data_IF_218564160833
#
_entry.id   IF_218564160833
#
_cell.length_a   1.000
_cell.length_b   1.000
_cell.length_c   1.000
_cell.angle_alpha   90.00
_cell.angle_beta   90.00
_cell.angle_gamma   90.00
#
_symmetry.space_group_name_H-M   'P 1'
#
loop_
_entity.id
_entity.type
_entity.pdbx_description
1 polymer ?
#
# COMPACT_ATOMS: atom_id res chain seq x y z
N UNK A 1 8.02 1.65 -8.30
CA UNK A 1 8.44 0.70 -7.57
C UNK A 1 7.62 -0.37 -7.56
N UNK A 2 7.58 -1.91 -7.85
CA UNK A 2 7.19 -3.24 -7.77
C UNK A 2 6.43 -3.96 -6.20
N UNK A 3 5.35 -4.34 -6.03
CA UNK A 3 4.89 -4.70 -4.99
C UNK A 3 6.13 -5.52 -3.68
N UNK A 4 6.55 -5.70 -2.80
CA UNK A 4 7.85 -6.50 -1.95
C UNK A 4 6.80 -7.43 -0.92
N UNK A 5 7.08 -8.61 -0.42
CA UNK A 5 8.03 -9.11 -1.05
C UNK A 5 7.98 -9.22 -2.81
N UNK A 6 8.97 -9.57 -3.72
CA UNK A 6 9.13 -9.81 -5.29
C UNK A 6 9.59 -10.64 -5.30
N UNK A 7 9.20 -11.93 -6.57
CA UNK A 7 10.31 -13.03 -6.70
C UNK A 7 11.35 -12.74 -8.03
N UNK A 8 11.28 -11.55 -9.07
CA UNK A 8 12.28 -11.30 -9.51
C UNK A 8 13.57 -10.63 -8.87
N UNK A 9 12.62 -10.05 -8.42
CA UNK A 9 13.66 -8.48 -7.24
C UNK A 9 14.56 -9.64 -6.68
N UNK A 10 14.07 -10.61 -5.90
CA UNK A 10 14.93 -11.60 -5.20
C UNK A 10 16.22 -12.47 -6.28
N UNK A 11 15.85 -13.01 -7.17
CA UNK A 11 16.35 -13.85 -7.56
C UNK A 11 16.94 -12.77 -8.49
N UNK A 12 17.19 -11.57 -9.12
CA UNK A 12 18.19 -10.60 -9.60
C UNK A 12 19.54 -10.50 -8.32
N UNK A 13 18.74 -10.30 -7.06
CA UNK A 13 19.93 -9.89 -6.02
C UNK A 13 20.48 -11.07 -5.55
N UNK A 14 20.22 -12.17 -5.84
CA UNK A 14 20.82 -12.99 -5.53
C UNK A 14 21.66 -13.76 -6.63
N UNK A 15 21.66 -13.82 -7.49
CA UNK A 15 22.25 -14.08 -8.95
C UNK A 15 23.25 -13.48 -9.48
N UNK A 16 22.92 -12.21 -8.94
CA UNK A 16 24.02 -10.98 -9.30
C UNK A 16 24.21 -10.18 -8.13
N UNK A 17 25.24 -9.54 -7.71
CA UNK A 17 25.52 -8.25 -6.65
C UNK A 17 24.61 -7.05 -6.95
N UNK A 18 23.43 -7.02 -7.29
CA UNK A 18 22.64 -6.35 -7.71
C UNK A 18 22.25 -5.27 -6.16
N UNK A 19 22.00 -4.32 -6.25
CA UNK A 19 21.61 -3.13 -4.73
C UNK A 19 20.73 -2.18 -5.11
N UNK A 20 19.30 -2.25 -4.24
CA UNK A 20 18.36 -1.45 -4.35
C UNK A 20 19.30 -0.31 -4.01
N UNK A 21 19.28 1.20 -4.89
CA UNK A 21 19.20 2.10 -4.08
C UNK A 21 18.07 2.69 -3.99
N UNK A 22 18.26 4.18 -2.84
CA UNK A 22 17.28 4.28 -1.97
C UNK A 22 16.33 6.13 -3.21
N UNK A 23 15.27 5.80 -3.67
CA UNK A 23 14.80 6.86 -4.00
C UNK A 23 14.19 7.87 -3.22
N UNK A 24 15.20 8.73 -2.91
CA UNK A 24 14.72 10.12 -1.81
C UNK A 24 15.40 10.92 -2.25
N UNK A 25 15.06 12.50 -1.84
CA UNK A 25 15.64 13.56 -1.88
C UNK A 25 14.69 14.65 -2.55
N UNK A 26 14.66 15.77 -2.77
CA UNK A 26 13.71 17.02 -2.63
C UNK A 26 13.23 17.29 -4.16
N UNK A 27 13.90 16.18 -5.16
CA UNK A 27 13.02 16.17 -6.43
C UNK A 27 11.96 15.19 -6.25
N UNK A 28 12.50 14.11 -5.88
CA UNK A 28 11.53 12.46 -5.42
C UNK A 28 10.46 13.06 -4.23
N UNK A 29 10.71 13.95 -3.27
CA UNK A 29 9.66 14.75 -2.77
C UNK A 29 8.41 16.09 -3.14
N UNK A 30 8.98 16.30 -4.14
CA UNK A 30 8.03 17.01 -4.83
C UNK A 30 7.27 16.44 -6.13
N UNK A 31 7.89 15.27 -6.35
CA UNK A 31 7.09 13.92 -7.48
C UNK A 31 5.95 13.74 -6.67
N UNK A 32 6.28 13.41 -5.55
CA UNK A 32 5.42 12.79 -4.57
C UNK A 32 4.11 13.43 -4.54
N UNK A 33 4.10 15.03 -3.88
CA UNK A 33 4.11 16.23 -3.20
C UNK A 33 2.73 16.43 -4.70
N UNK A 34 3.04 16.28 -5.79
CA UNK A 34 2.07 16.95 -7.11
C UNK A 34 1.44 15.75 -7.53
N UNK A 35 1.81 14.68 -6.95
CA UNK A 35 0.84 13.56 -8.08
C UNK A 35 0.14 12.58 -6.55
N UNK A 36 -0.80 13.08 -6.54
CA UNK A 36 -1.85 11.92 -5.48
C UNK A 36 -1.87 10.86 -5.83
N UNK A 37 -1.53 9.87 -6.63
CA UNK A 37 -1.12 8.39 -7.04
C UNK A 37 -0.11 8.00 -6.48
N UNK A 38 0.84 8.43 -6.17
CA UNK A 38 2.34 8.09 -5.35
C UNK A 38 1.78 8.34 -3.92
N UNK A 39 2.65 7.10 -3.45
CA UNK A 39 2.82 7.26 -1.91
C UNK A 39 4.37 6.67 -1.79
N UNK A 40 4.85 7.26 -0.46
CA UNK A 40 6.22 6.56 0.49
C UNK A 40 6.14 5.51 0.43
N UNK A 41 7.16 4.53 0.29
CA UNK A 41 7.12 2.89 0.88
C UNK A 41 8.76 2.58 0.98
N UNK A 42 8.68 1.18 1.65
CA UNK A 42 10.33 1.34 2.60
C UNK A 42 10.16 -0.24 2.38
N UNK A 43 11.67 -0.62 1.92
CA UNK A 43 12.12 -2.31 1.52
C UNK A 43 12.46 -2.34 2.89
N UNK A 44 11.87 -3.31 4.02
CA UNK A 44 12.40 -3.82 5.12
C UNK A 44 14.08 -4.05 5.19
N UNK A 45 14.87 -3.71 6.03
CA UNK A 45 15.94 -4.29 5.88
C UNK A 45 16.19 -6.13 6.21
N UNK A 46 16.82 -6.58 5.52
CA UNK A 46 16.94 -8.32 5.27
C UNK A 46 15.76 -9.16 4.29
N UNK A 47 15.07 -7.98 3.27
CA UNK A 47 13.85 -8.29 2.69
C UNK A 47 14.56 -8.99 1.39
N UNK A 48 15.59 -8.45 1.15
CA UNK A 48 16.64 -9.18 -0.33
C UNK A 48 18.06 -9.01 -0.13
N UNK A 49 18.75 -10.16 -0.81
CA UNK A 49 20.42 -9.74 -0.64
C UNK A 49 20.93 -8.61 -1.10
N UNK A 50 21.97 -8.18 -0.16
CA UNK A 50 22.62 -6.70 -0.29
C UNK A 50 21.68 -5.49 0.37
N UNK A 51 20.38 -5.72 1.28
CA UNK A 51 19.71 -4.54 1.61
C UNK A 51 19.88 -5.21 3.22
N UNK A 52 21.36 -4.70 3.78
CA UNK A 52 21.19 -5.38 5.28
C UNK A 52 20.45 -3.76 6.19
N UNK A 53 20.23 -2.72 5.27
CA UNK A 53 19.44 -1.82 5.96
C UNK A 53 17.99 -1.06 5.28
N UNK A 54 16.75 -0.54 5.62
CA UNK A 54 15.93 -0.42 4.89
C UNK A 54 16.54 0.02 4.00
N UNK A 55 15.61 0.09 2.74
CA UNK A 55 15.39 1.22 1.34
C UNK A 55 14.76 1.93 1.08
N UNK A 56 14.39 3.44 1.28
CA UNK A 56 13.31 4.09 1.44
C UNK A 56 13.37 4.68 -0.23
N UNK A 57 11.99 4.70 -0.53
CA UNK A 57 11.45 5.19 -1.75
C UNK A 57 9.75 5.51 -1.71
N UNK A 58 9.44 5.00 -3.49
CA UNK A 58 8.29 5.86 -3.59
C UNK A 58 7.69 4.70 -4.41
N UNK A 59 6.40 4.76 -4.65
CA UNK A 59 5.79 3.81 -5.56
C UNK A 59 4.17 4.15 -5.72
N UNK A 60 3.40 3.52 -6.40
CA UNK A 60 1.95 3.48 -6.02
C UNK A 60 1.53 2.97 -5.16
N UNK A 61 0.42 3.00 -4.66
CA UNK A 61 -0.50 2.50 -3.55
C UNK A 61 -1.16 1.09 -4.38
N UNK A 62 -1.42 -0.07 -3.86
CA UNK A 62 -1.70 -1.14 -4.69
C UNK A 62 -3.35 -0.91 -3.79
N UNK A 63 -4.48 -0.83 -4.75
CA UNK A 63 -5.61 -0.36 -4.38
C UNK A 63 -6.65 -1.59 -4.88
N UNK A 64 -7.64 -1.63 -3.46
CA UNK A 64 -8.89 -2.36 -4.35
C UNK A 64 -9.81 -1.39 -4.81
N UNK A 65 -10.05 -1.52 -6.20
CA UNK A 65 -11.35 -0.74 -6.94
C UNK A 65 -12.36 -1.76 -7.25
N UNK A 66 -13.68 -0.71 -7.58
CA UNK A 66 -14.84 -1.34 -8.10
C UNK A 66 -15.30 -0.04 -9.12
N UNK A 67 -16.25 -0.41 -9.32
CA UNK A 67 -17.27 0.69 -10.36
C UNK A 67 -18.59 1.12 -9.22
N UNK A 68 -18.79 2.33 -9.58
CA UNK A 68 -20.05 2.93 -9.23
C UNK A 68 -21.42 2.41 -8.94
N UNK A 69 -21.80 1.12 -9.85
CA UNK A 69 -22.76 0.51 -9.86
C UNK A 69 -23.23 -0.53 -9.05
N UNK A 70 -21.71 -1.16 -7.98
CA UNK A 70 -21.99 -1.85 -6.85
C UNK A 70 -23.04 -1.24 -6.39
N UNK A 71 -23.79 -1.82 -5.47
CA UNK A 71 -24.51 -1.67 -4.21
C UNK A 71 -23.33 -1.30 -3.48
N UNK A 72 -24.46 -0.05 -2.27
CA UNK A 72 -23.66 0.31 -1.18
C UNK A 72 -23.22 -0.10 0.13
N UNK A 73 -24.58 -1.38 0.27
CA UNK A 73 -24.47 -2.63 1.14
C UNK A 73 -23.31 -3.59 0.52
N UNK A 74 -23.07 -3.52 -0.35
CA UNK A 74 -22.08 -5.16 -1.03
C UNK A 74 -20.54 -4.45 -0.57
N UNK A 75 -20.11 -3.25 -1.09
CA UNK A 75 -18.84 -2.38 -0.41
C UNK A 75 -19.11 -1.79 0.93
N UNK A 76 -20.31 -1.46 1.64
CA UNK A 76 -20.15 -1.51 2.92
C UNK A 76 -19.74 -3.25 3.85
N UNK A 77 -20.25 -3.77 3.50
CA UNK A 77 -19.81 -5.01 4.16
C UNK A 77 -18.83 -5.51 3.43
N UNK A 78 -18.09 -5.01 2.32
CA UNK A 78 -16.80 -5.94 2.03
C UNK A 78 -15.37 -4.92 2.77
N UNK A 79 -15.88 -4.10 2.76
CA UNK A 79 -15.09 -3.02 3.43
C UNK A 79 -15.17 -3.10 5.16
N UNK A 80 -15.97 -3.47 5.70
CA UNK A 80 -16.39 -3.68 7.15
C UNK A 80 -15.50 -5.09 7.56
N UNK A 81 -16.03 -6.46 6.53
CA UNK A 81 -14.82 -7.57 6.49
C UNK A 81 -13.49 -7.28 6.81
N UNK A 82 -13.25 -6.54 6.13
CA UNK A 82 -11.81 -6.41 5.62
C UNK A 82 -10.85 -5.66 7.28
N UNK A 83 -11.36 -4.52 7.62
CA UNK A 83 -11.32 -3.71 8.13
C UNK A 83 -11.47 -4.51 10.10
N UNK A 84 -12.20 -4.88 10.16
CA UNK A 84 -13.14 -5.41 11.09
C UNK A 84 -12.22 -6.58 11.74
N UNK A 85 -11.88 -7.45 10.34
CA UNK A 85 -10.89 -8.97 10.59
C UNK A 85 -9.48 -8.84 10.28
N UNK A 86 -8.94 -7.24 10.71
CA UNK A 86 -7.57 -6.59 10.10
C UNK A 86 -6.34 -7.74 10.72
N UNK A 87 -6.37 -8.38 11.69
CA UNK A 87 -5.41 -8.88 11.75
C UNK A 87 -5.68 -10.66 11.42
N UNK A 88 -6.42 -11.16 10.70
CA UNK A 88 -6.92 -12.69 9.91
C UNK A 88 -6.40 -11.70 8.85
N UNK A 89 -6.92 -10.35 8.02
CA UNK A 89 -6.46 -10.21 7.14
C UNK A 89 -4.89 -10.34 6.64
N UNK A 90 -4.39 -9.01 7.58
CA UNK A 90 -2.58 -9.10 7.19
C UNK A 90 -1.74 -10.20 7.65
N UNK A 91 -2.30 -11.54 8.14
CA UNK A 91 -1.77 -12.87 7.78
C UNK A 91 -2.14 -13.72 6.26
N UNK A 92 -2.92 -13.14 5.69
CA UNK A 92 -3.25 -13.87 4.11
C UNK A 92 -1.78 -13.33 3.53
N UNK A 93 -1.52 -12.48 3.66
CA UNK A 93 -0.23 -12.63 2.74
C UNK A 93 1.41 -11.77 3.41
N UNK A 94 2.31 -11.90 3.33
CA UNK A 94 3.23 -11.30 3.97
C UNK A 94 3.34 -9.73 3.73
N UNK A 95 2.80 -9.18 2.21
CA UNK A 95 2.67 -8.10 1.96
C UNK A 95 2.17 -6.56 2.67
N UNK A 96 0.79 -7.65 3.83
CA UNK A 96 -0.02 -7.08 4.28
C UNK A 96 0.09 -6.96 5.67
N UNK A 97 1.81 -7.42 6.46
CA UNK A 97 2.24 -7.27 7.65
C UNK A 97 2.45 -5.75 8.04
N UNK A 98 2.73 -5.02 7.49
CA UNK A 98 2.70 -3.69 7.74
C UNK A 98 1.70 -2.39 7.08
N UNK A 99 0.74 -2.93 6.81
CA UNK A 99 -0.41 -2.07 6.49
C UNK A 99 -1.23 -1.66 7.82
N UNK A 100 -1.60 -0.32 7.86
CA UNK A 100 -2.18 0.43 8.60
C UNK A 100 -3.48 1.16 8.38
N UNK A 101 -4.94 0.93 9.12
CA UNK A 101 -5.94 1.34 8.61
C UNK A 101 -6.13 2.59 7.97
N UNK A 102 -5.42 3.40 8.79
CA UNK A 102 -5.29 5.10 8.26
C UNK A 102 -4.70 5.56 7.24
N UNK A 103 -3.51 4.75 6.66
CA UNK A 103 -2.90 4.33 5.60
C UNK A 103 -3.53 4.02 4.37
N UNK A 104 -4.64 2.81 4.75
CA UNK A 104 -5.12 2.24 3.91
C UNK A 104 -6.54 3.46 3.20
N UNK A 105 -7.20 4.74 3.76
CA UNK A 105 -8.51 5.06 3.91
C UNK A 105 -7.57 6.15 2.74
N UNK A 106 -6.25 6.79 2.79
CA UNK A 106 -5.93 7.69 2.25
C UNK A 106 -4.51 8.16 1.17
N UNK A 107 -3.82 6.76 1.75
CA UNK A 107 -2.49 6.42 1.36
C UNK A 107 -2.79 6.26 -0.48
N UNK A 108 -2.10 7.33 -1.48
CA UNK A 108 -2.25 6.81 -3.28
C UNK A 108 -3.58 7.21 -3.71
N UNK A 109 -4.81 7.36 -2.93
CA UNK A 109 -5.91 7.54 -3.42
C UNK A 109 -6.46 8.64 -3.92
N UNK A 110 -6.03 8.60 -5.60
CA UNK A 110 -6.39 9.64 -6.69
C UNK A 110 -8.31 9.23 -7.34
N UNK A 111 -8.79 8.56 -6.87
CA UNK A 111 -10.42 8.48 -7.33
C UNK A 111 -11.68 8.81 -6.21
N UNK A 112 -12.46 8.90 -6.53
CA UNK A 112 -13.95 8.94 -4.96
C UNK A 112 -13.95 7.84 -4.78
N UNK A 113 -14.15 7.92 -3.33
CA UNK A 113 -14.20 6.65 -2.48
C UNK A 113 -15.92 6.55 -3.02
N UNK A 114 -16.10 5.19 -2.90
CA UNK A 114 -17.34 4.30 -3.08
C UNK A 114 -18.67 4.71 -1.87
N UNK A 115 -19.72 4.75 -2.27
CA UNK A 115 -20.32 6.06 -0.87
C UNK A 115 -20.19 4.31 0.11
N UNK A 116 -20.73 2.80 0.14
CA UNK A 116 -20.55 2.04 1.16
C UNK A 116 -18.93 2.10 1.54
N UNK A 117 -17.84 2.00 1.27
CA UNK A 117 -16.95 2.58 1.82
C UNK A 117 -16.85 3.52 2.86
N UNK A 118 -17.16 4.68 2.18
CA UNK A 118 -17.13 6.15 3.11
C UNK A 118 -18.50 5.80 3.98
N UNK A 119 -18.94 5.36 3.80
CA UNK A 119 -19.86 5.14 5.43
C UNK A 119 -19.16 4.33 6.56
N UNK A 120 -18.72 3.23 5.92
CA UNK A 120 -18.03 2.49 7.04
C UNK A 120 -16.79 3.08 7.51
N UNK A 121 -15.74 3.96 6.83
CA UNK A 121 -14.58 4.25 6.99
C UNK A 121 -15.08 5.56 8.09
N UNK A 122 -16.16 6.49 8.12
CA UNK A 122 -16.74 7.87 8.74
C UNK A 122 -17.29 6.42 10.13
N UNK A 123 -17.79 5.64 10.18
CA UNK A 123 -18.15 4.57 11.45
C UNK A 123 -17.30 4.37 11.86
N UNK A 124 -16.52 3.55 11.63
CA UNK A 124 -15.08 3.66 12.46
C UNK A 124 -13.93 4.35 12.63
N UNK A 125 -14.54 5.68 12.43
CA UNK A 125 -13.52 7.50 12.92
C UNK A 125 -12.19 7.09 11.73
N UNK A 126 -11.95 6.63 10.64
CA UNK A 126 -10.94 7.12 9.80
C UNK A 126 -10.76 7.68 8.53
N UNK A 127 -12.23 8.57 8.91
CA UNK A 127 -12.44 9.89 8.20
C UNK A 127 -13.57 10.41 8.98
N UNK A 128 -13.55 11.97 8.56
CA UNK A 128 -14.72 12.83 8.83
C UNK A 128 -16.20 12.85 7.70
#
# INVERSE_FOLDING_TARGET
MVGHPNGAIKEATTSCAAKLVPATGPEIEKIVANNPYYAYSVVPAGMYSGTDQEVKSFGVAATLVTTEDVSEAVVYNLTKAVFENFDTFTRLHPAFANLKKEDMVTAGNSIPLHPGAVKYYKEAGLIK
#
